data_IF_322188133943
#
_entry.id   IF_322188133943
#
_cell.length_a   1.000
_cell.length_b   1.000
_cell.length_c   1.000
_cell.angle_alpha   90.00
_cell.angle_beta   90.00
_cell.angle_gamma   90.00
#
_symmetry.space_group_name_H-M   'P 1'
#
loop_
_entity.id
_entity.type
_entity.pdbx_description
1 polymer ?
#
# COMPACT_ATOMS: atom_id res chain seq x y z
N UNK A 1 -13.82 -14.88 -10.11
CA UNK A 1 -13.29 -13.61 -9.65
C UNK A 1 -12.75 -12.08 -10.35
N UNK A 2 -13.62 -12.84 -12.08
CA UNK A 2 -12.59 -11.85 -12.90
C UNK A 2 -13.25 -10.05 -13.26
N UNK A 3 -14.22 -9.75 -12.72
CA UNK A 3 -14.80 -8.34 -12.76
C UNK A 3 -15.39 -8.06 -12.24
N UNK A 4 -14.51 -7.87 -10.48
CA UNK A 4 -14.51 -6.90 -9.54
C UNK A 4 -13.61 -5.98 -9.66
N UNK A 5 -12.26 -6.65 -9.77
CA UNK A 5 -10.88 -5.71 -9.93
C UNK A 5 -10.29 -5.17 -11.08
N UNK A 6 -10.16 -4.26 -11.51
CA UNK A 6 -9.33 -3.64 -12.49
C UNK A 6 -7.93 -4.79 -12.59
N UNK A 7 -8.14 -5.55 -14.19
CA UNK A 7 -6.80 -6.86 -14.42
C UNK A 7 -5.83 -6.24 -14.77
N UNK A 8 -5.63 -4.67 -14.98
CA UNK A 8 -4.28 -4.05 -15.18
C UNK A 8 -3.35 -4.15 -14.89
N UNK A 9 -1.83 -4.78 -14.56
CA UNK A 9 -0.98 -4.92 -14.07
C UNK A 9 -0.87 -2.90 -13.10
N UNK A 10 -0.56 -3.38 -11.90
CA UNK A 10 0.05 -1.66 -11.90
C UNK A 10 0.97 -1.44 -11.71
N UNK A 11 1.79 -0.42 -12.17
CA UNK A 11 2.98 0.30 -12.68
C UNK A 11 4.06 -0.08 -11.56
N UNK A 12 5.04 -1.71 -11.94
CA UNK A 12 6.36 -1.77 -10.89
C UNK A 12 7.12 -0.69 -10.32
N UNK A 13 7.02 0.46 -11.00
CA UNK A 13 8.27 1.50 -11.25
C UNK A 13 7.45 2.56 -11.37
N UNK A 14 8.10 4.13 -10.93
CA UNK A 14 6.93 5.60 -10.91
C UNK A 14 8.19 5.69 -12.00
N UNK A 15 7.93 7.13 -12.79
CA UNK A 15 8.59 7.90 -13.31
C UNK A 15 9.43 8.49 -12.83
N UNK A 16 10.76 8.08 -12.64
CA UNK A 16 11.80 8.30 -11.56
C UNK A 16 12.82 9.62 -12.11
N UNK A 17 12.37 9.69 -13.78
CA UNK A 17 13.26 10.93 -14.34
C UNK A 17 12.15 12.15 -14.23
N UNK A 18 11.10 12.36 -14.66
CA UNK A 18 10.17 13.63 -14.37
C UNK A 18 9.72 13.80 -12.70
N UNK A 19 9.54 12.60 -12.86
CA UNK A 19 8.83 13.04 -11.55
C UNK A 19 9.75 14.17 -9.93
N UNK A 20 8.98 15.44 -10.34
CA UNK A 20 9.36 15.91 -8.99
C UNK A 20 8.92 16.01 -7.83
N UNK A 21 9.02 15.43 -6.80
CA UNK A 21 8.55 15.71 -5.58
C UNK A 21 8.39 16.96 -4.71
N UNK A 22 8.77 17.87 -5.33
CA UNK A 22 9.11 19.28 -4.90
C UNK A 22 7.84 20.05 -5.31
N UNK A 23 7.22 19.85 -6.85
CA UNK A 23 6.07 20.60 -7.05
C UNK A 23 4.66 19.50 -6.58
N UNK A 24 3.96 20.75 -7.09
CA UNK A 24 2.49 20.25 -7.02
C UNK A 24 2.22 19.03 -8.03
N UNK A 25 1.41 18.10 -8.09
CA UNK A 25 1.43 17.21 -8.99
C UNK A 25 0.21 17.80 -9.71
N UNK A 26 0.88 17.93 -11.46
CA UNK A 26 -0.02 18.44 -12.55
C UNK A 26 -1.63 17.61 -12.87
N UNK A 27 -1.83 16.36 -12.14
CA UNK A 27 -2.94 15.55 -12.03
C UNK A 27 -3.53 15.79 -10.85
N UNK A 28 -4.42 16.57 -10.42
CA UNK A 28 -4.86 17.16 -9.27
C UNK A 28 -6.44 16.29 -9.23
N UNK A 29 -6.61 15.50 -10.16
CA UNK A 29 -7.80 14.69 -10.25
C UNK A 29 -6.98 13.31 -9.58
N UNK A 30 -6.85 12.08 -8.25
CA UNK A 30 -6.54 10.99 -8.74
C UNK A 30 -7.37 9.84 -9.20
N UNK A 31 -6.66 9.59 -10.01
CA UNK A 31 -6.88 8.08 -10.91
C UNK A 31 -7.05 7.34 -9.92
N UNK A 32 -8.31 6.66 -9.78
CA UNK A 32 -8.78 5.60 -8.79
C UNK A 32 -9.02 4.34 -9.17
N UNK A 33 -8.06 3.21 -8.99
CA UNK A 33 -7.47 2.50 -9.98
C UNK A 33 -8.67 1.03 -8.54
N UNK A 34 -9.30 0.04 -8.83
CA UNK A 34 -9.90 -1.37 -7.96
C UNK A 34 -8.60 -2.33 -8.63
N UNK A 35 -7.32 -2.43 -9.09
CA UNK A 35 -5.78 -3.00 -9.33
C UNK A 35 -5.55 -3.48 -7.63
N UNK A 36 -5.25 -4.53 -7.94
CA UNK A 36 -4.29 -5.00 -6.89
C UNK A 36 -3.10 -5.70 -7.28
N UNK A 37 -2.15 -5.39 -6.36
CA UNK A 37 -0.59 -6.21 -6.75
C UNK A 37 -0.88 -7.48 -6.20
N UNK A 38 -0.33 -8.27 -7.32
CA UNK A 38 -0.66 -10.27 -7.50
C UNK A 38 1.15 -10.35 -7.01
N UNK A 39 1.21 -10.68 -5.84
CA UNK A 39 2.67 -11.48 -5.26
C UNK A 39 2.65 -12.80 -5.52
N UNK A 40 3.61 -13.18 -5.78
CA UNK A 40 4.30 -14.54 -5.95
C UNK A 40 4.56 -14.88 -4.11
N UNK A 41 3.54 -16.08 -3.97
CA UNK A 41 3.86 -16.91 -2.94
C UNK A 41 5.40 -16.84 -2.20
N UNK A 42 5.39 -16.82 -1.10
CA UNK A 42 6.81 -16.90 -0.63
C UNK A 42 8.43 -16.40 -1.27
N UNK A 43 7.81 -15.26 -2.02
CA UNK A 43 8.74 -14.36 -2.49
C UNK A 43 9.20 -13.15 -1.99
N UNK A 44 10.13 -12.54 -1.83
CA UNK A 44 11.24 -11.39 -0.94
C UNK A 44 10.62 -10.44 -1.62
N UNK A 45 9.74 -9.21 -0.97
CA UNK A 45 9.12 -7.86 -1.59
C UNK A 45 9.71 -7.14 -1.08
N UNK A 46 10.32 -5.69 -2.06
CA UNK A 46 10.84 -4.83 -1.54
C UNK A 46 9.79 -3.29 -1.77
N UNK A 47 9.37 -2.95 -1.14
CA UNK A 47 8.50 -1.70 -1.02
C UNK A 47 9.78 -0.01 -0.78
N UNK A 48 9.82 0.58 -1.66
CA UNK A 48 9.39 1.95 -1.57
C UNK A 48 8.99 2.45 -1.82
N UNK A 49 8.34 3.48 -0.32
CA UNK A 49 7.34 4.71 -0.42
C UNK A 49 8.28 6.14 -0.56
N UNK A 50 7.90 6.51 -0.88
CA UNK A 50 8.29 7.91 -1.80
C UNK A 50 7.35 9.21 -1.25
N UNK A 51 7.53 10.21 -0.37
CA UNK A 51 7.03 11.35 -0.01
C UNK A 51 6.85 12.61 -1.01
N UNK A 52 6.36 13.43 -1.20
CA UNK A 52 5.98 14.31 -2.44
C UNK A 52 5.30 15.69 -1.40
N UNK A 53 5.54 16.72 -2.18
CA UNK A 53 4.33 17.76 -2.35
C UNK A 53 2.92 17.49 -2.40
N UNK A 54 2.28 18.18 -1.47
CA UNK A 54 0.91 18.06 -1.10
C UNK A 54 -0.19 19.11 -2.35
N UNK A 55 -0.82 19.19 -2.37
CA UNK A 55 -1.34 20.29 -2.94
C UNK A 55 -1.55 21.37 -2.50
N UNK A 56 -0.56 22.27 -0.98
CA UNK A 56 -0.61 23.01 -0.87
C UNK A 56 1.36 22.87 -1.39
N UNK A 57 1.71 24.19 -1.73
CA UNK A 57 3.11 24.03 -2.30
C UNK A 57 3.54 24.36 -0.72
N UNK A 58 4.81 23.59 -0.98
CA UNK A 58 5.93 23.73 -0.19
C UNK A 58 6.01 23.36 1.43
N UNK A 59 4.74 22.29 0.82
CA UNK A 59 3.93 21.29 2.35
C UNK A 59 3.94 19.90 2.04
N UNK A 60 4.55 19.46 2.48
CA UNK A 60 4.87 17.89 2.81
C UNK A 60 4.68 16.97 4.19
N UNK A 61 3.35 16.69 4.29
CA UNK A 61 2.96 15.93 5.51
C UNK A 61 3.92 14.31 5.96
N UNK A 62 3.69 13.54 6.78
CA UNK A 62 4.18 12.44 7.55
C UNK A 62 2.89 11.69 7.49
N UNK A 63 3.40 10.64 7.00
CA UNK A 63 2.27 9.54 6.84
C UNK A 63 2.95 8.32 7.41
N UNK A 64 1.87 7.23 8.21
CA UNK A 64 2.26 6.47 9.13
C UNK A 64 1.72 5.39 8.21
N UNK A 65 2.79 4.42 7.33
CA UNK A 65 1.89 3.63 6.65
C UNK A 65 1.85 1.80 7.14
N UNK A 66 0.34 1.18 7.45
CA UNK A 66 0.48 -0.03 7.68
C UNK A 66 0.56 -0.91 6.87
N UNK A 67 0.86 -2.28 6.95
CA UNK A 67 0.84 -3.29 6.38
C UNK A 67 0.03 -4.35 7.22
N UNK A 68 -1.10 -4.36 6.59
CA UNK A 68 -1.66 -5.94 7.03
C UNK A 68 -1.25 -7.45 6.82
N UNK A 69 -1.33 -8.84 7.75
CA UNK A 69 -0.89 -9.55 7.61
C UNK A 69 0.42 -10.08 7.33
N UNK A 70 1.46 -9.18 8.21
CA UNK A 70 2.70 -9.20 7.65
C UNK A 70 3.16 -8.24 8.96
N UNK A 71 4.40 -8.06 9.00
CA UNK A 71 5.60 -7.85 9.73
C UNK A 71 6.50 -7.25 8.44
N UNK A 72 7.06 -6.42 8.46
CA UNK A 72 8.33 -5.52 7.45
C UNK A 72 9.51 -5.29 8.13
N UNK A 73 10.38 -5.18 7.71
CA UNK A 73 12.28 -4.81 8.03
C UNK A 73 11.70 -3.65 7.10
N UNK A 74 12.38 -2.61 7.91
CA UNK A 74 12.56 -1.31 7.58
C UNK A 74 14.37 -1.14 7.22
N UNK A 75 14.58 -1.29 6.01
CA UNK A 75 15.87 -1.32 5.33
C UNK A 75 16.79 0.01 5.28
N UNK A 76 16.20 1.00 5.32
CA UNK A 76 15.99 2.78 5.51
C UNK A 76 15.40 3.41 4.74
N UNK A 77 15.93 4.75 5.51
CA UNK A 77 15.33 5.89 4.90
C UNK A 77 16.23 7.31 4.68
N UNK A 78 15.62 8.27 4.23
CA UNK A 78 16.18 9.39 3.59
C UNK A 78 15.49 10.60 3.35
N UNK A 79 15.47 11.69 3.47
CA UNK A 79 15.22 12.58 2.67
C UNK A 79 15.77 13.29 1.23
N UNK A 80 14.66 13.21 0.59
CA UNK A 80 14.75 13.56 -0.73
C UNK A 80 14.54 12.37 -1.66
N UNK A 81 14.43 12.61 -3.14
CA UNK A 81 14.35 11.49 -3.84
C UNK A 81 14.94 10.29 -4.06
N UNK A 82 14.70 9.00 -3.53
CA UNK A 82 14.83 7.42 -3.72
C UNK A 82 15.58 7.45 -5.21
N UNK A 83 17.38 6.58 -5.42
CA UNK A 83 18.03 7.13 -6.24
C UNK A 83 18.06 5.77 -6.01
N UNK A 84 17.78 4.59 -6.92
CA UNK A 84 18.43 3.20 -6.49
C UNK A 84 19.55 2.83 -6.91
N UNK A 85 20.30 3.49 -7.32
CA UNK A 85 22.00 3.05 -7.93
C UNK A 85 23.17 3.56 -6.47
N UNK A 86 22.44 4.57 -5.64
CA UNK A 86 23.00 5.01 -4.52
C UNK A 86 22.32 4.53 -3.12
N UNK A 87 21.13 4.26 -3.11
CA UNK A 87 20.47 4.24 -1.46
C UNK A 87 20.12 2.80 -1.12
N UNK A 88 20.13 1.85 -2.32
CA UNK A 88 20.16 0.57 -1.99
C UNK A 88 21.33 0.37 -1.23
N UNK A 89 22.65 0.17 -1.71
CA UNK A 89 23.91 0.41 -1.06
C UNK A 89 23.78 0.77 0.62
N UNK A 90 23.25 1.25 0.62
CA UNK A 90 22.62 1.77 2.15
C UNK A 90 21.89 1.35 2.94
N UNK A 91 21.34 0.25 2.45
CA UNK A 91 20.38 -0.45 3.59
C UNK A 91 21.33 -1.18 4.73
N UNK A 92 20.40 -1.48 5.66
CA UNK A 92 20.61 -2.29 6.71
C UNK A 92 19.56 -3.29 6.57
N UNK A 93 21.34 -3.93 5.90
CA UNK A 93 20.71 -5.76 6.05
C UNK A 93 21.61 -6.69 6.89
N UNK A 94 22.06 -5.81 7.98
CA UNK A 94 22.38 -6.60 9.03
C UNK A 94 21.29 -7.27 9.98
N UNK A 95 20.79 -6.16 10.70
CA UNK A 95 20.00 -5.77 12.21
C UNK A 95 18.76 -4.66 11.69
N UNK A 96 18.26 -5.17 10.83
CA UNK A 96 16.82 -4.02 10.55
C UNK A 96 15.86 -4.15 11.40
N UNK A 97 15.19 -3.35 12.18
CA UNK A 97 13.99 -3.07 12.89
C UNK A 97 13.28 -3.58 12.09
N UNK A 98 12.45 -4.43 12.74
CA UNK A 98 10.85 -5.12 12.15
C UNK A 98 9.61 -4.22 12.88
N UNK A 99 8.69 -4.07 11.56
CA UNK A 99 7.23 -3.41 12.15
C UNK A 99 6.34 -3.59 11.33
N UNK A 100 5.31 -3.01 11.72
CA UNK A 100 4.03 -3.19 10.80
C UNK A 100 3.16 -1.80 10.42
N UNK A 101 4.07 -0.57 10.91
CA UNK A 101 3.45 0.40 11.06
C UNK A 101 4.89 1.33 10.93
N UNK A 102 5.06 2.11 9.87
CA UNK A 102 6.13 3.05 9.54
C UNK A 102 5.94 4.40 9.14
N UNK A 103 6.57 5.56 9.52
CA UNK A 103 6.39 6.95 8.83
C UNK A 103 7.31 6.96 7.91
N UNK A 104 6.16 7.21 6.85
CA UNK A 104 7.01 8.44 5.80
C UNK A 104 7.27 9.82 6.14
N UNK A 105 8.63 10.44 6.14
CA UNK A 105 8.63 11.53 6.04
C UNK A 105 8.66 12.95 5.08
N UNK A 106 8.49 13.77 5.58
CA UNK A 106 7.98 15.06 4.47
C UNK A 106 9.29 14.56 3.65
N UNK A 107 9.04 14.47 2.27
CA UNK A 107 10.12 14.72 1.29
C UNK A 107 10.92 13.92 1.23
N UNK A 108 11.18 12.56 2.07
CA UNK A 108 11.82 11.56 2.06
C UNK A 108 11.43 10.16 1.39
N UNK A 109 11.85 9.47 1.46
CA UNK A 109 11.26 7.69 1.15
C UNK A 109 11.84 7.03 2.60
N UNK A 110 11.07 6.06 2.45
CA UNK A 110 11.32 4.68 3.17
C UNK A 110 11.32 3.54 2.31
N UNK A 111 12.31 2.76 2.48
CA UNK A 111 12.62 1.08 1.93
C UNK A 111 12.08 0.08 2.94
N UNK A 112 10.85 -0.92 2.67
CA UNK A 112 10.43 -1.91 3.39
C UNK A 112 11.17 -3.00 2.70
N UNK A 113 11.21 -4.21 3.32
CA UNK A 113 11.63 -5.64 2.57
C UNK A 113 10.71 -6.53 3.77
N UNK A 114 9.69 -7.50 3.03
CA UNK A 114 8.57 -8.48 3.81
C UNK A 114 8.75 -9.42 2.82
N UNK A 115 8.22 -11.33 3.22
CA UNK A 115 8.12 -12.02 3.03
C UNK A 115 6.96 -12.28 2.41
N UNK A 116 6.28 -12.45 1.39
CA UNK A 116 4.76 -12.79 0.61
C UNK A 116 4.46 -14.56 0.76
N UNK A 117 4.81 -14.15 2.21
CA UNK A 117 4.04 -15.85 2.84
C UNK A 117 3.01 -16.32 3.29
N UNK A 118 2.19 -14.79 3.89
CA UNK A 118 0.65 -15.30 4.00
C UNK A 118 -0.42 -14.76 2.98
N UNK A 119 -1.43 -16.28 3.02
CA UNK A 119 -2.20 -16.45 2.05
C UNK A 119 -2.89 -15.80 2.29
N UNK A 120 -3.69 -14.84 1.02
CA UNK A 120 -4.94 -14.00 1.26
C UNK A 120 -4.68 -12.17 0.54
N UNK A 121 -5.49 -11.40 0.69
CA UNK A 121 -5.80 -10.22 0.86
C UNK A 121 -5.46 -9.26 1.45
N UNK A 122 -4.61 -8.46 1.72
CA UNK A 122 -3.81 -7.82 2.88
C UNK A 122 -4.02 -6.17 2.22
N UNK A 123 -4.54 -5.33 2.91
CA UNK A 123 -4.18 -3.54 2.98
C UNK A 123 -2.83 -3.57 3.14
N UNK A 124 -2.82 -2.30 2.64
CA UNK A 124 -1.31 -1.88 2.81
C UNK A 124 -2.04 -0.30 2.40
N UNK A 125 -2.02 0.43 3.51
CA UNK A 125 -2.38 1.65 3.66
C UNK A 125 -1.82 2.93 4.83
N UNK A 126 -1.98 4.23 4.43
CA UNK A 126 -1.55 5.24 5.33
C UNK A 126 -2.76 4.74 6.84
N UNK A 127 -2.10 5.18 7.62
CA UNK A 127 -3.00 4.83 8.83
C UNK A 127 -3.75 6.50 9.59
N UNK A 128 -3.49 6.85 8.76
CA UNK A 128 -4.54 8.59 9.15
C UNK A 128 -6.21 7.60 8.19
N UNK A 129 -6.76 8.12 9.00
CA UNK A 129 -8.21 7.78 8.73
C UNK A 129 -8.96 8.67 7.96
N UNK A 130 -8.66 9.72 7.73
CA UNK A 130 -8.54 10.62 6.34
C UNK A 130 -8.23 10.31 5.18
N UNK A 131 -6.98 9.83 5.10
CA UNK A 131 -6.09 9.78 4.14
C UNK A 131 -6.61 8.25 3.49
N UNK A 132 -6.72 7.24 4.39
CA UNK A 132 -7.16 6.03 4.01
C UNK A 132 -8.99 6.35 2.95
N UNK A 133 -9.54 6.82 4.10
CA UNK A 133 -10.80 7.53 3.06
C UNK A 133 -10.44 8.21 1.73
N UNK A 134 -9.51 8.90 2.08
CA UNK A 134 -9.20 9.68 1.05
C UNK A 134 -8.51 8.66 -0.31
N UNK A 135 -8.36 7.43 -0.30
CA UNK A 135 -7.70 6.82 -0.70
C UNK A 135 -6.41 6.18 -0.99
N UNK A 136 -5.76 6.52 0.29
CA UNK A 136 -4.24 6.44 0.34
C UNK A 136 -4.02 4.96 0.71
N UNK A 137 -4.11 4.14 -0.18
CA UNK A 137 -3.85 2.96 0.10
C UNK A 137 -3.72 1.81 -1.40
N UNK A 138 -3.08 0.68 -1.16
CA UNK A 138 -3.20 -0.60 -2.02
C UNK A 138 -3.52 -1.80 -0.97
N UNK A 139 -3.58 -2.70 -2.13
CA UNK A 139 -3.93 -4.12 -1.92
C UNK A 139 -3.08 -4.90 -2.64
N UNK A 140 -2.85 -5.83 -1.24
CA UNK A 140 -1.77 -7.39 -1.84
C UNK A 140 -2.08 -8.47 -2.01
N UNK A 141 -2.31 -8.85 -3.01
CA UNK A 141 -2.90 -10.81 -3.24
C UNK A 141 -2.02 -11.59 -3.19
N UNK A 142 -1.51 -12.75 -2.27
CA UNK A 142 -0.71 -13.27 -2.77
C UNK A 142 -1.63 -14.76 -2.51
N UNK A 143 -1.77 -15.95 -3.65
CA UNK A 143 -2.16 -17.13 -3.61
C UNK A 143 -3.34 -17.48 -3.31
N UNK A 144 -4.46 -16.83 -3.22
CA UNK A 144 -5.64 -16.20 -2.74
C UNK A 144 -6.58 -17.80 -2.97
N UNK A 145 -6.01 -18.62 -4.18
CA UNK A 145 -6.90 -20.05 -4.51
C UNK A 145 -6.32 -20.97 -3.27
N UNK A 146 -5.79 -20.84 -2.65
CA UNK A 146 -5.09 -21.82 -1.36
C UNK A 146 -5.45 -21.14 0.17
N UNK A 147 -6.37 -20.54 -0.25
CA UNK A 147 -6.91 -20.29 0.91
C UNK A 147 -7.80 -21.27 2.04
N UNK A 148 -8.44 -21.31 2.75
CA UNK A 148 -9.34 -22.36 3.03
C UNK A 148 -10.66 -21.34 3.05
N UNK A 149 -12.19 -22.46 3.17
CA UNK A 149 -12.95 -22.20 3.42
C UNK A 149 -13.79 -21.06 4.25
N UNK A 150 -14.11 -20.06 3.41
CA UNK A 150 -14.23 -18.56 4.26
C UNK A 150 -15.84 -19.01 4.51
N UNK A 151 -16.02 -18.42 5.96
CA UNK A 151 -17.07 -18.42 6.55
C UNK A 151 -18.69 -18.41 5.75
N UNK A 152 -19.40 -18.97 5.98
CA UNK A 152 -20.57 -18.04 4.72
C UNK A 152 -21.43 -16.77 5.57
N UNK A 153 -21.26 -16.51 6.50
CA UNK A 153 -21.40 -14.84 7.15
C UNK A 153 -20.69 -14.33 5.82
N UNK A 154 -19.55 -14.27 5.43
CA UNK A 154 -18.60 -13.74 4.95
C UNK A 154 -19.07 -13.56 3.76
N UNK A 155 -20.25 -14.06 2.79
CA UNK A 155 -21.07 -13.75 1.48
C UNK A 155 -22.16 -13.47 1.35
N UNK A 156 -22.57 -12.73 2.02
CA UNK A 156 -23.78 -11.71 2.74
C UNK A 156 -23.92 -10.28 1.49
N UNK A 157 -22.61 -10.33 0.67
CA UNK A 157 -22.81 -8.63 -0.33
C UNK A 157 -22.24 -9.10 -1.31
N UNK A 158 -22.75 -8.79 -2.20
CA UNK A 158 -22.00 -8.53 -3.89
C UNK A 158 -22.68 -9.76 -4.51
N UNK A 159 -21.85 -10.40 -5.57
CA UNK A 159 -23.01 -11.59 -6.73
C UNK A 159 -23.46 -12.69 -5.85
N UNK A 160 -22.95 -13.13 -4.81
CA UNK A 160 -23.63 -13.84 -3.93
C UNK A 160 -25.06 -14.08 -2.86
N UNK A 161 -25.92 -12.25 -3.03
CA UNK A 161 -26.89 -12.10 -2.50
C UNK A 161 -28.38 -12.88 -2.34
N UNK A 162 -28.61 -13.17 -1.44
CA UNK A 162 -29.94 -13.56 -1.50
C UNK A 162 -30.30 -13.04 0.27
N UNK A 163 -30.80 -11.62 -0.36
CA UNK A 163 -30.87 -10.35 0.63
C UNK A 163 -32.36 -10.53 1.49
N UNK A 164 -31.90 -10.55 3.24
CA UNK A 164 -32.87 -9.56 4.19
C UNK A 164 -32.38 -8.60 4.87
N UNK A 165 -33.05 -7.43 5.35
CA UNK A 165 -32.52 -5.90 5.63
C UNK A 165 -31.65 -5.91 6.90
N UNK A 166 -30.26 -5.55 6.85
CA UNK A 166 -29.41 -5.41 7.81
C UNK A 166 -29.92 -3.84 7.99
N UNK A 167 -30.41 -3.90 9.46
CA UNK A 167 -30.30 -2.53 10.06
C UNK A 167 -29.18 -2.19 10.78
N UNK A 168 -28.64 -1.31 10.67
CA UNK A 168 -27.49 -0.82 11.69
C UNK A 168 -27.50 0.66 12.01
N UNK A 169 -27.75 0.39 13.43
CA UNK A 169 -27.78 1.87 14.06
C UNK A 169 -26.51 2.32 14.54
N UNK A 170 -26.14 3.86 14.13
CA UNK A 170 -24.70 4.06 14.03
C UNK A 170 -25.35 5.60 14.73
N UNK A 171 -25.45 5.34 16.18
CA UNK A 171 -25.47 6.49 17.12
C UNK A 171 -24.34 7.57 17.30
N UNK A 172 -23.89 8.77 17.15
CA UNK A 172 -22.47 9.43 17.27
C UNK A 172 -22.29 10.21 18.41
#
# INVERSE_FOLDING_TARGET
MSDVFDPSPLPEDYDSTNFDIYTIANNTNAISSTSIYKLQFNSTVDIILQNANSMIRNVSETHPWHLHGHHFWVLGYREGKFNLLRDVEKYNLVDPIMKNTVALYPYGWVALRFQADNLGVWLFHCHIEAHFFLRMLVVFESNVEKVGDIPNINYGCGKNQSHGPAIVFINL
#
